data_IF_467895093784
#
_entry.id   IF_467895093784
#
_cell.length_a   1.000
_cell.length_b   1.000
_cell.length_c   1.000
_cell.angle_alpha   90.00
_cell.angle_beta   90.00
_cell.angle_gamma   90.00
#
_symmetry.space_group_name_H-M   'P 1'
#
loop_
_entity.id
_entity.type
_entity.pdbx_description
1 polymer ?
#
# COMPACT_ATOMS: atom_id res chain seq x y z
N UNK A 1 17.50 6.04 -5.08
CA UNK A 1 16.15 5.38 -5.92
C UNK A 1 17.10 5.59 -7.57
N UNK A 2 16.81 4.37 -8.49
CA UNK A 2 17.28 4.77 -9.90
C UNK A 2 16.39 4.96 -10.44
N UNK A 3 16.69 6.15 -11.16
CA UNK A 3 15.56 6.97 -12.44
C UNK A 3 14.67 5.74 -13.67
N UNK A 4 15.59 4.55 -13.47
CA UNK A 4 14.83 3.52 -14.05
C UNK A 4 14.55 2.18 -13.55
N UNK A 5 13.85 2.37 -12.42
CA UNK A 5 13.12 1.80 -11.11
C UNK A 5 11.94 2.69 -11.47
N UNK A 6 11.93 4.34 -11.06
CA UNK A 6 10.97 4.83 -11.29
C UNK A 6 9.76 5.03 -12.65
N UNK A 7 10.61 5.00 -13.57
CA UNK A 7 10.15 4.75 -14.83
C UNK A 7 9.66 3.12 -14.95
N UNK A 8 9.88 2.20 -14.68
CA UNK A 8 9.62 1.08 -14.36
C UNK A 8 7.99 1.07 -13.72
N UNK A 9 7.65 1.95 -12.54
CA UNK A 9 7.35 1.98 -11.51
C UNK A 9 6.17 2.89 -11.82
N UNK A 10 6.30 3.56 -12.91
CA UNK A 10 5.32 4.68 -13.52
C UNK A 10 4.28 4.05 -14.67
N UNK A 11 4.91 3.00 -15.45
CA UNK A 11 4.62 1.80 -16.50
C UNK A 11 5.04 2.40 -17.97
N UNK A 12 6.37 3.34 -17.93
CA UNK A 12 6.97 3.67 -18.68
C UNK A 12 7.42 2.53 -19.28
N UNK A 13 7.79 2.13 -20.22
CA UNK A 13 8.01 0.53 -20.86
C UNK A 13 9.42 0.51 -20.69
N UNK A 14 10.43 -0.06 -20.77
CA UNK A 14 11.70 -0.24 -20.73
C UNK A 14 12.31 -1.55 -21.11
N UNK A 15 13.43 -1.73 -21.49
CA UNK A 15 13.95 -2.98 -21.76
C UNK A 15 14.65 -3.80 -20.68
N UNK A 16 15.13 -5.35 -21.21
CA UNK A 16 15.16 -6.31 -19.51
C UNK A 16 16.13 -6.18 -19.16
N UNK A 17 17.12 -5.24 -19.80
CA UNK A 17 18.71 -5.04 -19.66
C UNK A 17 18.48 -3.43 -18.29
N UNK A 18 17.90 -2.58 -19.09
CA UNK A 18 17.56 -1.58 -18.01
C UNK A 18 16.91 -1.85 -16.72
N UNK A 19 15.66 -3.08 -16.59
CA UNK A 19 15.27 -3.37 -15.67
C UNK A 19 16.61 -4.30 -14.66
N UNK A 20 17.28 -4.76 -15.09
CA UNK A 20 18.42 -5.74 -14.46
C UNK A 20 19.59 -4.49 -14.16
N UNK A 21 19.88 -3.64 -14.37
CA UNK A 21 20.64 -2.28 -14.27
C UNK A 21 20.02 -1.17 -12.62
N UNK A 22 18.92 -1.75 -12.22
CA UNK A 22 18.41 -1.40 -10.92
C UNK A 22 19.39 -1.24 -9.37
N UNK A 23 20.41 -0.05 -9.39
CA UNK A 23 21.20 -0.02 -8.46
C UNK A 23 20.98 -0.41 -6.95
N UNK A 24 19.79 -0.22 -6.79
CA UNK A 24 19.20 -0.35 -5.11
C UNK A 24 18.21 -1.29 -4.88
N UNK A 25 18.14 -2.76 -4.60
CA UNK A 25 17.00 -3.83 -5.15
C UNK A 25 16.37 -3.46 -3.28
N UNK A 26 17.09 -3.22 -2.02
CA UNK A 26 16.73 -2.67 -1.05
C UNK A 26 15.43 -1.54 -0.90
N UNK A 27 15.99 -0.78 -1.19
CA UNK A 27 14.89 0.42 -1.49
C UNK A 27 13.59 0.30 -2.30
N UNK A 28 13.86 -0.73 -2.95
CA UNK A 28 12.50 -1.07 -3.98
C UNK A 28 11.89 -1.89 -2.88
N UNK A 29 12.56 -2.92 -2.68
CA UNK A 29 11.25 -3.76 -1.58
C UNK A 29 10.86 -3.26 0.09
N UNK A 30 12.07 -1.85 0.68
CA UNK A 30 11.58 -0.92 1.44
C UNK A 30 10.04 -0.69 0.77
N UNK A 31 9.86 0.27 -0.77
CA UNK A 31 8.85 0.81 -0.85
C UNK A 31 7.35 0.14 -0.92
N UNK A 32 8.03 -1.26 -1.61
CA UNK A 32 6.86 -2.25 -1.86
C UNK A 32 6.21 -2.34 -0.81
N UNK A 33 6.69 -2.96 0.29
CA UNK A 33 6.47 -3.32 1.83
C UNK A 33 5.56 -2.39 2.23
N UNK A 34 6.24 -1.09 2.25
CA UNK A 34 5.73 -0.02 2.91
C UNK A 34 3.95 0.51 2.12
N UNK A 35 4.46 0.18 0.99
CA UNK A 35 3.27 0.72 0.09
C UNK A 35 1.59 -0.53 0.82
N UNK A 36 2.26 -1.95 0.85
CA UNK A 36 1.10 -2.79 1.41
C UNK A 36 0.93 -2.62 3.09
N UNK A 37 1.74 -2.35 3.50
CA UNK A 37 1.77 -2.43 5.26
C UNK A 37 0.89 -0.88 5.36
N UNK A 38 0.68 0.06 4.72
CA UNK A 38 -0.29 1.00 4.81
C UNK A 38 -1.63 0.92 4.14
N UNK A 39 -1.54 0.27 3.14
CA UNK A 39 -2.87 -0.60 2.68
C UNK A 39 -3.80 -1.11 3.76
N UNK A 40 -2.79 -2.62 4.14
CA UNK A 40 -3.01 -3.41 5.07
C UNK A 40 -3.34 -2.50 6.26
N UNK A 41 -2.57 -1.76 6.93
CA UNK A 41 -3.15 -0.83 8.08
C UNK A 41 -4.21 -0.33 8.22
N UNK A 42 -4.62 0.79 6.55
CA UNK A 42 -5.49 1.19 6.50
C UNK A 42 -7.16 0.28 6.39
N UNK A 43 -6.96 -0.76 5.78
CA UNK A 43 -7.71 -1.65 6.12
C UNK A 43 -8.57 -2.17 7.24
N UNK A 44 -7.82 -2.69 8.16
CA UNK A 44 -7.68 -3.09 9.64
C UNK A 44 -8.16 -1.69 10.55
N UNK A 45 -7.22 -0.57 10.40
CA UNK A 45 -7.96 0.67 10.87
C UNK A 45 -9.27 0.69 10.67
N UNK A 46 -9.72 0.98 9.43
CA UNK A 46 -10.84 1.01 8.75
C UNK A 46 -12.28 0.34 9.60
N UNK A 47 -11.99 -0.98 9.69
CA UNK A 47 -12.74 -2.30 10.37
C UNK A 47 -12.61 -1.90 11.52
N UNK A 48 -11.56 -1.48 12.79
CA UNK A 48 -11.60 -1.40 14.34
C UNK A 48 -12.23 -0.47 14.96
N UNK A 49 -11.94 1.09 13.63
CA UNK A 49 -12.33 2.23 14.13
C UNK A 49 -13.74 2.04 14.33
N UNK A 50 -14.73 1.76 13.31
CA UNK A 50 -16.27 2.03 13.90
C UNK A 50 -16.77 0.32 14.71
N UNK A 51 -15.91 -0.56 14.29
CA UNK A 51 -16.06 -1.61 15.67
C UNK A 51 -16.13 -1.36 17.24
N UNK A 52 -14.84 -0.42 17.41
CA UNK A 52 -14.31 0.17 19.05
C UNK A 52 -15.55 0.90 19.03
N UNK A 53 -16.62 1.73 18.29
CA UNK A 53 -17.77 2.71 18.61
C UNK A 53 -18.72 1.65 18.65
N UNK A 54 -18.87 0.83 18.25
CA UNK A 54 -20.24 -0.23 18.56
C UNK A 54 -19.67 -1.19 19.76
N UNK A 55 -18.77 -1.15 19.91
CA UNK A 55 -17.83 -2.30 21.58
C UNK A 55 -18.37 -1.20 22.74
N UNK A 56 -17.46 -0.07 22.55
CA UNK A 56 -17.89 0.55 23.64
C UNK A 56 -19.32 1.80 23.71
N UNK A 57 -20.19 1.66 23.24
CA UNK A 57 -21.44 1.46 23.52
C UNK A 57 -21.97 3.77 23.79
N UNK A 58 -21.66 4.29 22.56
CA UNK A 58 -21.99 5.50 22.49
C UNK A 58 -23.14 5.66 21.66
N UNK A 59 -24.36 5.85 21.76
CA UNK A 59 -26.06 5.81 21.13
C UNK A 59 -26.27 7.00 20.50
N UNK A 60 -26.17 7.76 20.82
CA UNK A 60 -26.48 9.44 20.40
C UNK A 60 -26.44 9.53 19.27
N UNK A 61 -25.96 9.59 18.35
CA UNK A 61 -24.95 10.16 17.03
C UNK A 61 -24.57 9.13 16.07
N UNK A 62 -25.46 8.06 15.52
CA UNK A 62 -25.17 7.00 15.07
C UNK A 62 -24.45 7.10 13.49
N UNK A 63 -24.61 7.81 12.37
CA UNK A 63 -23.82 7.84 11.23
C UNK A 63 -22.87 8.78 10.96
N UNK A 64 -22.93 9.81 11.53
CA UNK A 64 -21.72 10.50 11.06
C UNK A 64 -20.76 10.12 11.62
N UNK A 65 -21.21 9.88 13.17
CA UNK A 65 -19.96 9.32 14.25
C UNK A 65 -18.88 7.81 14.00
N UNK A 66 -19.49 6.68 12.93
CA UNK A 66 -19.21 6.07 12.04
C UNK A 66 -18.23 6.17 11.19
N UNK A 67 -18.95 7.03 10.19
CA UNK A 67 -17.90 7.72 9.60
C UNK A 67 -16.75 8.00 9.48
N UNK A 68 -16.67 9.11 10.44
CA UNK A 68 -15.36 10.18 11.10
C UNK A 68 -14.83 8.90 11.54
N UNK A 69 -15.66 7.63 12.50
CA UNK A 69 -14.29 6.23 13.11
C UNK A 69 -13.78 5.72 12.23
N UNK A 70 -14.22 5.48 11.25
CA UNK A 70 -13.97 4.73 9.54
C UNK A 70 -12.73 5.34 9.44
N UNK A 71 -12.85 6.90 8.92
CA UNK A 71 -11.74 7.64 8.70
C UNK A 71 -10.61 7.74 9.36
N UNK A 72 -11.19 8.21 10.13
CA UNK A 72 -10.41 8.18 11.62
C UNK A 72 -9.22 6.92 11.83
N UNK A 73 -9.90 5.60 11.87
CA UNK A 73 -9.35 4.41 12.03
C UNK A 73 -8.36 4.40 10.88
N UNK A 74 -8.83 4.39 9.43
CA UNK A 74 -8.27 3.91 8.61
C UNK A 74 -6.97 4.87 8.32
N UNK A 75 -6.98 6.25 8.77
CA UNK A 75 -5.71 6.97 8.20
C UNK A 75 -4.83 6.48 9.98
N UNK A 76 -5.20 6.63 11.17
CA UNK A 76 -4.64 5.70 12.03
C UNK A 76 -3.65 4.20 11.82
N UNK A 77 -4.34 3.48 11.18
CA UNK A 77 -3.95 2.75 10.82
C UNK A 77 -2.99 2.38 9.64
N UNK A 78 -3.32 3.62 8.14
CA UNK A 78 -2.36 4.00 7.42
C UNK A 78 -1.11 4.18 7.36
N UNK A 79 -1.01 5.42 8.63
CA UNK A 79 -0.24 5.77 9.26
C UNK A 79 0.89 4.80 10.04
N UNK A 80 0.18 3.98 10.99
CA UNK A 80 1.08 3.09 11.15
C UNK A 80 1.54 1.91 10.78
N UNK A 81 1.05 1.89 9.38
CA UNK A 81 1.33 1.11 8.34
C UNK A 81 2.81 1.46 7.45
N UNK A 82 2.84 3.03 7.13
CA UNK A 82 3.33 3.85 6.56
C UNK A 82 5.04 3.54 7.96
N UNK A 83 4.52 3.61 9.17
CA UNK A 83 6.03 3.90 9.86
C UNK A 83 6.53 2.41 9.87
N UNK A 84 5.97 1.22 10.07
CA UNK A 84 6.46 0.03 10.23
C UNK A 84 6.25 -0.61 9.34
N UNK A 85 6.58 -0.39 7.94
CA UNK A 85 6.85 -0.84 6.62
C UNK A 85 8.39 -0.54 6.54
N UNK A 86 9.28 0.22 6.79
CA UNK A 86 10.62 0.09 7.05
C UNK A 86 10.86 -0.95 7.77
N UNK A 87 10.05 -0.75 8.85
CA UNK A 87 10.69 -1.44 10.15
C UNK A 87 10.61 -3.14 9.74
N UNK A 88 9.33 -3.53 9.11
CA UNK A 88 9.07 -4.83 8.77
C UNK A 88 10.08 -4.88 7.52
N UNK A 89 10.59 -4.15 6.95
CA UNK A 89 11.98 -4.04 5.67
C UNK A 89 12.90 -4.65 5.93
N UNK A 90 13.43 -3.68 7.37
CA UNK A 90 14.56 -3.97 7.84
C UNK A 90 14.86 -5.48 8.51
N UNK A 91 14.10 -5.95 9.32
CA UNK A 91 14.05 -7.19 9.57
C UNK A 91 13.74 -7.97 8.63
N UNK A 92 12.92 -8.31 7.62
CA UNK A 92 13.07 -8.88 6.45
C UNK A 92 14.40 -8.60 5.44
N UNK A 93 15.04 -8.00 5.51
CA UNK A 93 16.64 -7.93 4.96
C UNK A 93 17.52 -8.29 5.72
N UNK A 94 17.63 -8.42 7.40
CA UNK A 94 18.37 -8.74 8.13
C UNK A 94 17.98 -10.44 7.99
N UNK A 95 17.26 -10.92 7.85
CA UNK A 95 17.22 -12.34 7.68
C UNK A 95 17.30 -13.22 6.16
N UNK A 96 17.27 -12.25 4.89
CA UNK A 96 17.09 -12.15 3.61
C UNK A 96 18.91 -12.44 3.03
N UNK A 97 19.21 -13.15 2.47
CA UNK A 97 20.75 -13.46 1.47
C UNK A 97 20.52 -12.03 0.90
N UNK A 98 21.44 -11.70 0.04
CA UNK A 98 21.47 -10.60 -1.32
C UNK A 98 21.09 -11.17 -2.16
N UNK A 99 21.24 -12.61 -2.55
CA UNK A 99 20.71 -12.99 -3.69
C UNK A 99 19.02 -13.04 -3.86
N UNK A 100 18.45 -13.35 -2.42
CA UNK A 100 17.25 -13.68 -2.39
C UNK A 100 16.33 -12.38 -2.11
N UNK A 101 16.93 -11.29 -1.66
CA UNK A 101 16.56 -10.06 -2.36
C UNK A 101 16.32 -9.62 -3.76
N UNK A 102 17.43 -9.97 -4.02
CA UNK A 102 17.65 -9.68 -5.84
C UNK A 102 16.20 -10.31 -6.66
N UNK A 103 16.41 -11.74 -6.37
CA UNK A 103 14.96 -12.35 -6.92
C UNK A 103 14.16 -11.96 -6.71
N UNK A 104 13.42 -11.69 -5.72
CA UNK A 104 12.44 -10.75 -5.11
C UNK A 104 12.09 -9.47 -6.12
N UNK A 105 12.89 -8.77 -5.94
CA UNK A 105 12.51 -7.57 -6.68
C UNK A 105 12.94 -7.55 -8.15
N UNK A 106 13.65 -8.86 -8.48
CA UNK A 106 13.22 -9.49 -9.85
C UNK A 106 11.99 -9.37 -10.32
N UNK A 107 11.20 -10.26 -9.34
CA UNK A 107 9.85 -10.92 -9.91
C UNK A 107 8.90 -9.55 -9.87
N UNK A 108 9.00 -8.59 -8.62
CA UNK A 108 8.29 -7.49 -8.49
C UNK A 108 8.50 -6.64 -9.81
N UNK A 109 9.49 -6.71 -10.34
CA UNK A 109 9.97 -5.81 -12.03
C UNK A 109 8.75 -6.39 -12.92
N UNK A 110 9.13 -7.85 -12.76
CA UNK A 110 8.71 -8.67 -14.47
C UNK A 110 6.86 -8.42 -13.94
N UNK A 111 6.64 -9.01 -12.49
CA UNK A 111 5.01 -9.37 -12.41
C UNK A 111 4.08 -7.83 -12.68
N UNK A 112 3.76 -7.55 -13.76
CA UNK A 112 2.97 -6.18 -14.45
C UNK A 112 1.45 -6.41 -13.06
N UNK A 113 1.23 -7.20 -12.76
CA UNK A 113 -0.03 -7.41 -11.84
C UNK A 113 0.01 -6.68 -10.59
N UNK A 114 1.36 -6.92 -9.76
CA UNK A 114 1.41 -6.34 -8.29
C UNK A 114 1.94 -4.82 -8.42
N UNK A 115 2.80 -4.70 -9.59
CA UNK A 115 3.25 -2.90 -10.44
C UNK A 115 1.82 -2.05 -10.53
N UNK A 116 0.55 -3.42 -11.10
CA UNK A 116 -0.48 -2.38 -11.40
C UNK A 116 -1.52 -2.19 -10.30
N UNK A 117 -1.07 -2.85 -9.25
CA UNK A 117 -1.96 -2.85 -8.37
C UNK A 117 -0.80 -1.81 -7.14
N UNK A 118 0.38 -1.81 -6.81
CA UNK A 118 0.96 -0.52 -6.27
C UNK A 118 0.78 0.25 -7.09
N UNK A 119 0.66 0.87 -8.53
CA UNK A 119 0.44 2.07 -8.49
C UNK A 119 -1.51 2.53 -8.91
N UNK A 120 -1.64 1.58 -8.68
CA UNK A 120 -3.56 1.82 -8.41
C UNK A 120 -3.82 2.36 -7.45
N UNK A 121 -2.97 1.82 -5.93
CA UNK A 121 -3.09 2.52 -4.62
C UNK A 121 -2.37 3.92 -4.83
N UNK A 122 -1.42 3.61 -5.19
CA UNK A 122 -0.41 5.40 -4.95
C UNK A 122 -1.36 6.28 -5.74
N UNK A 123 -2.44 5.75 -7.38
CA UNK A 123 -3.20 7.23 -7.93
C UNK A 123 -5.03 7.10 -7.32
N UNK A 124 -5.07 6.00 -6.35
CA UNK A 124 -6.24 5.99 -5.92
C UNK A 124 -6.43 6.91 -4.50
N UNK A 125 -5.22 6.77 -3.76
CA UNK A 125 -4.97 7.67 -2.85
C UNK A 125 -4.49 8.61 -2.91
N UNK A 126 -3.81 9.14 -3.62
CA UNK A 126 -3.84 10.36 -4.08
C UNK A 126 -4.95 11.61 -5.01
N UNK A 127 -5.06 10.71 -5.41
CA UNK A 127 -6.40 11.12 -6.27
C UNK A 127 -7.87 11.77 -5.25
N UNK A 128 -7.38 10.34 -4.35
CA UNK A 128 -8.98 10.56 -3.36
C UNK A 128 -8.68 11.02 -1.99
N UNK A 129 -6.88 11.76 -1.69
CA UNK A 129 -6.86 12.52 -1.08
C UNK A 129 -7.02 13.73 -1.57
N UNK A 130 -7.07 14.18 -2.82
CA UNK A 130 -7.08 15.25 -3.72
C UNK A 130 -8.66 16.25 -3.48
N UNK A 131 -9.88 14.96 -3.71
CA UNK A 131 -11.13 15.18 -3.86
C UNK A 131 -11.73 15.49 -2.80
N UNK A 132 -11.51 14.32 -1.83
CA UNK A 132 -11.87 14.43 -0.64
C UNK A 132 -11.78 14.54 1.01
N UNK A 133 -10.03 14.38 0.91
CA UNK A 133 -9.16 14.73 2.08
C UNK A 133 -9.19 13.54 2.54
N UNK A 134 -9.12 13.25 3.61
CA UNK A 134 -8.28 12.19 4.75
C UNK A 134 -9.51 10.91 4.52
N UNK A 135 -10.79 11.35 3.88
CA UNK A 135 -12.08 10.37 3.91
C UNK A 135 -11.81 9.65 2.21
N UNK A 136 -11.66 10.79 1.46
CA UNK A 136 -11.02 9.69 0.03
C UNK A 136 -9.65 8.87 -0.10
N UNK A 137 -8.69 9.39 1.08
CA UNK A 137 -7.13 8.54 1.17
C UNK A 137 -7.98 7.63 1.35
N UNK A 138 -8.64 7.14 2.46
CA UNK A 138 -8.68 5.97 2.69
C UNK A 138 -9.60 4.88 2.19
N UNK A 139 -10.87 5.39 1.79
CA UNK A 139 -11.59 5.27 0.68
C UNK A 139 -10.95 4.66 -0.26
N UNK A 140 -10.28 5.78 -1.16
CA UNK A 140 -8.96 5.22 -1.89
C UNK A 140 -7.86 4.38 -2.00
N UNK A 141 -7.31 3.82 -0.87
CA UNK A 141 -6.91 2.90 -0.49
C UNK A 141 -7.58 1.22 0.07
N UNK A 142 -8.78 1.55 0.39
CA UNK A 142 -9.47 0.11 0.60
C UNK A 142 -9.73 -0.41 -1.26
N UNK A 143 -10.25 0.50 -1.46
CA UNK A 143 -10.67 0.26 -2.92
C UNK A 143 -9.86 -0.16 -3.68
N UNK A 144 -8.97 0.39 -3.66
CA UNK A 144 -7.57 -0.25 -4.77
C UNK A 144 -7.19 -1.53 -4.05
N UNK A 145 -7.17 -2.21 -2.68
CA UNK A 145 -7.30 -3.30 -2.31
C UNK A 145 -8.20 -4.23 -2.71
N UNK A 146 -9.68 -3.67 -2.60
CA UNK A 146 -10.72 -4.98 -3.40
C UNK A 146 -10.47 -5.18 -4.36
N UNK A 147 -9.74 -3.94 -5.36
CA UNK A 147 -9.91 -3.98 -6.99
C UNK A 147 -9.14 -5.04 -7.34
N UNK A 148 -7.73 -5.01 -6.14
CA UNK A 148 -6.57 -6.16 -7.08
C UNK A 148 -6.85 -7.42 -6.78
N UNK A 149 -7.71 -7.17 -5.59
CA UNK A 149 -8.21 -8.84 -5.06
C UNK A 149 -9.40 -9.71 -5.94
N UNK A 150 -10.63 -8.37 -6.52
CA UNK A 150 -11.92 -9.11 -7.23
C UNK A 150 -10.75 -9.18 -8.93
N UNK A 151 -10.35 -8.23 -9.72
CA UNK A 151 -9.43 -8.37 -10.52
C UNK A 151 -8.32 -9.10 -10.67
N UNK A 152 -7.67 -9.78 -9.47
CA UNK A 152 -6.58 -10.81 -9.60
C UNK A 152 -7.43 -12.36 -9.50
N UNK A 153 -8.79 -12.67 -9.15
CA UNK A 153 -9.17 -13.54 -9.20
C UNK A 153 -9.84 -13.88 -10.99
N UNK A 154 -9.82 -12.67 -11.65
CA UNK A 154 -10.62 -12.74 -13.00
C UNK A 154 -9.65 -13.15 -13.79
N UNK A 155 -8.60 -13.50 -14.06
CA UNK A 155 -7.40 -13.48 -14.87
C UNK A 155 -6.96 -15.09 -13.84
#
# INVERSE_FOLDING_TARGET
>A
MSTTWLKNFVGIKQTDFELLAVKNPGAEFCIHVTLRSMQTGAILGSILGPLSTFVFRDQRGKSKNLLDSFVSGGQQGALLGAAIGPVLTYLSLRDMNSIQLYDKCYRLRFDKQKLWQDRSCLVSAAVGYLSSGSLGLVIGLDLSLLMSNIMGQAW
#
